data_IF_044786876929
#
_entry.id   IF_044786876929
#
_cell.length_a   1.000
_cell.length_b   1.000
_cell.length_c   1.000
_cell.angle_alpha   90.00
_cell.angle_beta   90.00
_cell.angle_gamma   90.00
#
_symmetry.space_group_name_H-M   'P 1'
#
loop_
_entity.id
_entity.type
_entity.pdbx_description
1 polymer ?
#
# COMPACT_ATOMS: atom_id res chain seq x y z
N UNK A 1 43.26 31.95 -43.46
CA UNK A 1 42.14 31.41 -43.54
C UNK A 1 42.22 29.59 -42.66
N UNK A 2 41.26 29.30 -42.29
CA UNK A 2 41.31 27.73 -42.24
C UNK A 2 41.96 27.24 -40.69
N UNK A 3 41.58 26.54 -39.56
CA UNK A 3 40.45 26.45 -39.35
C UNK A 3 40.40 25.74 -38.05
N UNK A 4 40.70 25.89 -36.75
CA UNK A 4 40.79 24.84 -35.44
C UNK A 4 39.42 24.01 -35.25
N UNK A 5 40.16 22.94 -35.30
CA UNK A 5 39.54 21.35 -35.54
C UNK A 5 39.13 20.84 -33.78
N UNK A 6 38.52 21.68 -33.09
CA UNK A 6 38.01 21.33 -31.85
C UNK A 6 36.81 20.47 -32.21
N UNK A 7 37.21 19.08 -31.85
CA UNK A 7 36.20 18.03 -32.36
C UNK A 7 35.93 17.81 -30.37
N UNK A 8 35.00 18.14 -29.88
CA UNK A 8 34.02 18.13 -28.70
C UNK A 8 34.04 16.85 -29.15
N UNK A 9 34.53 15.68 -28.28
CA UNK A 9 33.69 14.60 -27.79
C UNK A 9 32.54 14.24 -26.76
N UNK A 10 31.56 14.32 -27.49
CA UNK A 10 30.26 14.73 -26.92
C UNK A 10 29.93 12.92 -26.01
N UNK A 11 30.19 13.65 -24.37
CA UNK A 11 30.09 12.24 -23.40
C UNK A 11 28.14 12.20 -23.76
N UNK A 12 27.96 11.04 -24.63
CA UNK A 12 26.65 10.45 -24.52
C UNK A 12 27.33 9.42 -23.33
N UNK A 13 26.86 9.52 -21.82
CA UNK A 13 26.67 8.82 -21.05
C UNK A 13 25.43 8.04 -20.39
N UNK A 14 24.47 7.20 -20.77
CA UNK A 14 23.75 6.69 -20.60
C UNK A 14 23.24 6.63 -19.19
N UNK A 15 22.92 7.34 -18.92
CA UNK A 15 22.03 8.08 -17.64
C UNK A 15 21.49 6.88 -17.40
N UNK A 16 21.37 5.96 -15.74
CA UNK A 16 21.13 4.67 -15.46
C UNK A 16 19.40 4.95 -15.48
N UNK A 17 18.89 4.49 -16.24
CA UNK A 17 17.24 3.68 -16.08
C UNK A 17 17.37 3.29 -14.76
N UNK A 18 17.13 4.38 -13.30
CA UNK A 18 16.57 3.46 -12.15
C UNK A 18 15.09 3.06 -12.39
N UNK A 19 15.16 1.48 -12.96
CA UNK A 19 14.20 0.88 -13.21
C UNK A 19 13.53 0.72 -11.56
N UNK A 20 12.55 1.24 -11.40
CA UNK A 20 11.71 1.48 -9.91
C UNK A 20 11.93 0.17 -9.77
N UNK A 21 12.52 -0.17 -8.78
CA UNK A 21 12.48 -1.22 -7.71
C UNK A 21 11.27 -1.14 -6.70
N UNK A 22 10.08 -1.35 -7.52
CA UNK A 22 8.92 -1.61 -6.88
C UNK A 22 8.97 -2.86 -5.28
N UNK A 23 9.81 -2.50 -4.35
CA UNK A 23 10.16 -2.80 -3.51
C UNK A 23 8.87 -2.46 -2.26
N UNK A 24 8.19 -3.27 -1.62
CA UNK A 24 7.18 -3.15 -0.20
C UNK A 24 8.14 -2.43 0.53
N UNK A 25 7.74 -1.33 0.84
CA UNK A 25 8.03 -0.75 2.37
C UNK A 25 7.87 -1.89 3.17
N UNK A 26 9.26 -2.50 4.21
CA UNK A 26 8.77 -3.11 5.56
C UNK A 26 7.70 -3.23 6.54
N UNK A 27 7.13 -4.34 7.03
CA UNK A 27 6.01 -3.89 8.29
C UNK A 27 6.03 -2.58 9.21
N UNK A 28 7.44 -2.66 9.17
CA UNK A 28 7.71 -2.02 10.32
C UNK A 28 8.08 -0.41 10.00
N UNK A 29 8.33 -0.11 8.71
CA UNK A 29 8.83 1.19 7.82
C UNK A 29 7.46 1.30 7.82
N UNK A 30 6.40 0.81 7.59
CA UNK A 30 4.97 1.30 7.07
C UNK A 30 4.28 1.34 8.24
N UNK A 31 4.79 0.72 9.97
CA UNK A 31 4.40 1.14 10.84
C UNK A 31 4.60 2.71 11.66
N UNK A 32 6.23 2.75 11.13
CA UNK A 32 6.74 4.04 11.28
C UNK A 32 6.16 5.24 11.16
N UNK A 33 5.76 4.92 9.98
CA UNK A 33 5.53 6.51 8.57
C UNK A 33 4.06 6.40 9.55
N UNK A 34 3.31 5.51 9.09
CA UNK A 34 1.92 5.50 10.21
C UNK A 34 1.91 5.90 11.62
N UNK A 35 2.49 5.62 11.99
CA UNK A 35 2.64 6.75 13.54
C UNK A 35 3.09 8.10 13.38
N UNK A 36 3.96 8.43 12.40
CA UNK A 36 4.68 9.63 12.19
C UNK A 36 3.91 10.88 11.32
N UNK A 37 2.35 10.49 10.65
CA UNK A 37 1.44 10.51 9.77
C UNK A 37 0.45 11.81 11.00
N UNK A 38 -0.08 12.54 10.59
CA UNK A 38 -1.38 13.73 11.37
C UNK A 38 -2.34 13.08 10.73
N UNK A 39 -2.57 11.75 10.24
CA UNK A 39 -3.92 10.59 10.02
C UNK A 39 -3.86 9.82 11.30
N UNK A 40 -5.04 9.20 11.43
CA UNK A 40 -5.24 8.38 12.22
C UNK A 40 -5.13 7.11 11.85
N UNK A 41 -4.47 5.49 12.41
CA UNK A 41 -4.19 4.74 11.94
C UNK A 41 -4.76 3.99 12.90
N UNK A 42 -5.69 2.78 12.08
CA UNK A 42 -5.78 1.45 13.34
C UNK A 42 -5.55 0.43 12.01
N UNK A 43 -4.25 -0.67 12.81
CA UNK A 43 -3.82 -1.61 12.44
C UNK A 43 -5.13 -2.80 12.59
N UNK A 44 -5.28 -3.94 11.65
CA UNK A 44 -5.74 -4.88 11.53
C UNK A 44 -5.39 -6.40 11.03
N UNK A 45 -5.39 -7.38 11.31
CA UNK A 45 -4.96 -8.43 10.80
C UNK A 45 -6.60 -9.62 10.71
N UNK A 46 -6.83 -9.69 9.53
CA UNK A 46 -8.16 -10.18 9.12
C UNK A 46 -8.34 -10.63 7.57
N UNK A 47 -9.83 -11.04 7.05
CA UNK A 47 -10.17 -11.16 5.90
C UNK A 47 -10.35 -9.74 4.77
N UNK A 48 -9.68 -9.58 3.57
CA UNK A 48 -10.34 -8.78 2.79
C UNK A 48 -11.26 -8.93 2.32
N UNK A 49 -12.45 -8.95 2.09
CA UNK A 49 -13.43 -9.37 0.98
C UNK A 49 -13.74 -8.09 -0.08
N UNK A 50 -13.64 -8.24 -1.24
CA UNK A 50 -13.38 -7.39 -2.16
C UNK A 50 -14.80 -8.09 -3.18
N UNK A 51 -16.07 -7.46 -3.51
CA UNK A 51 -17.12 -7.27 -4.71
C UNK A 51 -15.98 -7.04 -6.14
N UNK A 52 -15.52 -8.47 -6.71
CA UNK A 52 -14.83 -8.38 -7.50
C UNK A 52 -15.77 -8.19 -9.06
N UNK A 53 -17.14 -7.89 -8.83
CA UNK A 53 -18.11 -6.96 -9.45
C UNK A 53 -17.71 -5.65 -9.61
N UNK A 54 -17.42 -5.16 -8.10
CA UNK A 54 -17.58 -3.87 -8.18
C UNK A 54 -16.18 -3.39 -8.43
N UNK A 55 -15.28 -4.19 -8.10
CA UNK A 55 -13.78 -3.79 -8.44
C UNK A 55 -13.73 -3.57 -10.11
N UNK A 56 -14.13 -4.32 -11.05
CA UNK A 56 -14.27 -4.37 -12.49
C UNK A 56 -14.97 -2.95 -12.89
N UNK A 57 -16.09 -2.92 -12.46
CA UNK A 57 -16.78 -1.48 -12.54
C UNK A 57 -16.48 -0.37 -12.21
N UNK A 58 -15.25 -0.47 -11.03
CA UNK A 58 -15.12 1.00 -10.73
C UNK A 58 -13.86 1.47 -11.66
N UNK A 59 -13.71 0.74 -13.18
CA UNK A 59 -12.69 0.98 -14.07
C UNK A 59 -11.28 0.56 -14.09
N UNK A 60 -10.73 -0.19 -13.05
CA UNK A 60 -9.75 -0.89 -12.45
C UNK A 60 -8.67 -2.10 -13.00
N UNK A 61 -9.67 -2.53 -14.24
CA UNK A 61 -9.03 -3.46 -15.48
C UNK A 61 -9.60 -2.59 -16.98
N UNK A 62 -9.90 -1.52 -16.53
CA UNK A 62 -10.08 -0.18 -18.09
C UNK A 62 -8.13 -0.60 -18.74
N UNK A 63 -8.56 0.18 -19.99
CA UNK A 63 -7.42 0.39 -21.14
C UNK A 63 -6.34 1.59 -20.01
N UNK A 64 -7.40 2.24 -19.77
CA UNK A 64 -6.84 3.48 -18.89
C UNK A 64 -7.73 3.84 -17.42
N UNK A 65 -7.39 3.36 -16.55
CA UNK A 65 -8.09 3.91 -14.87
C UNK A 65 -7.31 4.99 -14.65
N UNK A 66 -8.61 5.76 -13.90
CA UNK A 66 -8.30 6.89 -12.97
C UNK A 66 -6.80 6.49 -12.55
N UNK A 67 -5.75 7.35 -11.97
CA UNK A 67 -4.48 7.21 -11.42
C UNK A 67 -4.53 6.44 -9.85
N UNK A 68 -6.18 6.45 -9.39
CA UNK A 68 -6.45 6.61 -7.89
C UNK A 68 -7.93 5.91 -8.10
N UNK A 69 -8.07 4.69 -7.97
CA UNK A 69 -9.46 4.59 -8.05
C UNK A 69 -10.30 4.00 -6.79
N UNK A 70 -11.46 4.02 -6.26
CA UNK A 70 -12.05 3.60 -4.74
C UNK A 70 -13.40 2.87 -4.79
N UNK A 71 -12.69 1.64 -3.90
CA UNK A 71 -13.42 0.63 -3.83
C UNK A 71 -13.67 0.13 -2.79
N UNK A 72 -15.32 0.32 -2.72
CA UNK A 72 -16.01 -0.71 -1.16
C UNK A 72 -15.29 -2.27 -1.07
N UNK A 73 -14.97 -2.18 0.10
CA UNK A 73 -14.62 -3.33 0.58
C UNK A 73 -15.15 -3.70 2.08
N UNK A 74 -15.09 -4.84 2.63
CA UNK A 74 -15.19 -5.24 4.18
C UNK A 74 -13.85 -5.64 4.64
N UNK A 75 -13.36 -5.52 5.83
CA UNK A 75 -12.48 -6.41 6.70
C UNK A 75 -12.68 -7.09 8.05
N UNK A 76 -12.88 -8.29 7.91
CA UNK A 76 -13.31 -9.00 9.10
C UNK A 76 -12.05 -9.40 9.77
N UNK A 77 -11.77 -8.89 11.30
CA UNK A 77 -10.64 -9.99 11.81
C UNK A 77 -10.58 -9.24 13.12
N UNK A 78 -9.14 -8.92 13.32
CA UNK A 78 -9.18 -8.27 14.93
C UNK A 78 -8.02 -7.04 14.73
N UNK A 79 -8.67 -5.88 15.26
CA UNK A 79 -7.93 -4.33 15.23
C UNK A 79 -6.57 -4.92 16.63
N UNK A 80 -5.01 -4.21 16.47
CA UNK A 80 -4.32 -4.13 17.11
C UNK A 80 -4.80 -3.20 18.32
N UNK A 81 -4.42 -3.80 19.83
CA UNK A 81 -4.40 -3.41 20.66
C UNK A 81 -3.39 -3.16 21.85
N UNK A 82 -3.16 -2.78 22.62
CA UNK A 82 -1.68 -2.92 23.59
C UNK A 82 -1.43 -4.36 24.20
N UNK A 83 -2.09 -5.09 24.06
CA UNK A 83 -2.48 -6.34 24.37
C UNK A 83 -2.51 -7.58 23.16
N UNK A 84 -2.27 -6.77 21.97
CA UNK A 84 -2.02 -7.73 20.73
C UNK A 84 -3.50 -7.65 19.83
N UNK A 85 -3.23 -8.02 18.75
CA UNK A 85 -4.68 -8.06 17.61
C UNK A 85 -5.99 -8.76 18.35
N UNK A 86 -6.48 -8.16 19.77
CA UNK A 86 -8.00 -9.05 20.32
C UNK A 86 -9.13 -8.06 20.16
N UNK A 87 -8.71 -7.05 19.41
CA UNK A 87 -10.33 -6.23 19.15
C UNK A 87 -11.22 -6.95 18.22
N UNK A 88 -12.79 -7.03 18.43
CA UNK A 88 -13.01 -7.59 17.13
C UNK A 88 -13.48 -6.53 16.23
N UNK A 89 -13.20 -6.61 14.49
CA UNK A 89 -13.36 -5.58 13.43
C UNK A 89 -13.40 -6.09 12.45
N UNK A 90 -15.05 -5.56 12.23
CA UNK A 90 -15.99 -5.75 11.14
C UNK A 90 -16.23 -4.91 10.85
N UNK A 91 -15.72 -4.14 9.14
CA UNK A 91 -16.07 -2.44 8.62
C UNK A 91 -16.34 -3.03 7.41
N UNK A 92 -17.04 -1.98 6.71
CA UNK A 92 -16.76 -1.33 5.54
C UNK A 92 -15.92 -0.85 5.29
N UNK A 93 -15.10 -0.63 4.39
CA UNK A 93 -13.12 0.50 3.94
C UNK A 93 -13.69 0.55 2.95
N UNK A 94 -12.91 1.78 2.44
CA UNK A 94 -12.49 2.58 1.18
C UNK A 94 -11.19 1.44 0.68
N UNK A 95 -10.76 0.93 -0.33
CA UNK A 95 -9.94 0.86 -1.05
C UNK A 95 -9.54 1.84 -1.91
N UNK A 96 -7.95 2.58 -1.44
CA UNK A 96 -7.97 3.70 -2.34
C UNK A 96 -6.27 2.99 -3.48
N UNK A 97 -7.00 2.80 -4.24
CA UNK A 97 -6.10 2.00 -5.61
C UNK A 97 -5.80 2.69 -6.40
N UNK A 98 -4.22 2.92 -6.21
CA UNK A 98 -2.97 3.74 -7.13
C UNK A 98 -3.32 2.68 -8.63
N UNK A 99 -3.07 3.47 -9.42
CA UNK A 99 -2.58 2.50 -10.57
C UNK A 99 -1.68 3.02 -11.79
N UNK A 100 -0.47 2.42 -12.43
CA UNK A 100 0.16 2.76 -12.91
C UNK A 100 0.14 2.52 -14.65
N UNK A 101 -0.63 3.93 -15.04
CA UNK A 101 -0.68 3.40 -16.74
C UNK A 101 -1.84 2.38 -16.39
N UNK A 102 -1.64 1.27 -17.78
CA UNK A 102 -3.07 0.26 -17.41
C UNK A 102 -2.96 -1.04 -16.58
N UNK A 103 -2.01 -0.42 -15.48
CA UNK A 103 -1.85 -1.37 -14.26
C UNK A 103 -2.75 -1.04 -12.90
N UNK A 104 -3.23 -1.19 -12.72
CA UNK A 104 -4.01 -1.35 -11.27
C UNK A 104 -3.76 -2.74 -10.00
N UNK A 105 -3.17 -2.40 -9.11
CA UNK A 105 -2.63 -3.29 -8.54
C UNK A 105 -4.49 -4.07 -7.62
N UNK A 106 -4.71 -5.20 -7.54
CA UNK A 106 -5.59 -6.49 -7.49
C UNK A 106 -5.44 -7.32 -6.01
N UNK A 107 -6.20 -6.93 -5.22
CA UNK A 107 -6.60 -7.57 -4.07
C UNK A 107 -7.27 -8.88 -4.85
N UNK A 108 -6.39 -9.89 -3.91
CA UNK A 108 -7.79 -11.27 -3.81
C UNK A 108 -8.71 -10.98 -2.77
N UNK A 109 -9.78 -11.38 -3.58
CA UNK A 109 -11.30 -11.39 -2.65
C UNK A 109 -11.00 -12.60 -1.69
N UNK A 110 -10.89 -12.56 0.21
CA UNK A 110 -11.00 -13.54 0.86
C UNK A 110 -9.20 -13.63 0.99
N UNK A 111 -8.66 -12.73 0.88
CA UNK A 111 -7.00 -12.91 1.37
C UNK A 111 -7.12 -12.50 2.75
N UNK A 112 -5.97 -12.92 3.33
CA UNK A 112 -5.53 -13.04 4.59
C UNK A 112 -5.08 -11.69 4.84
N UNK A 113 -4.65 -10.72 5.53
CA UNK A 113 -4.19 -9.35 5.70
C UNK A 113 -3.87 -8.85 6.36
N UNK A 114 -2.57 -8.68 6.79
CA UNK A 114 -2.18 -7.03 7.58
C UNK A 114 -2.49 -5.71 7.26
N UNK A 115 -3.32 -5.23 7.57
CA UNK A 115 -3.61 -3.78 6.84
C UNK A 115 -3.87 -2.59 7.74
N UNK A 116 -3.20 -1.45 7.24
CA UNK A 116 -2.73 -0.60 8.17
C UNK A 116 -3.97 0.79 7.31
N UNK A 117 -5.04 0.78 8.22
CA UNK A 117 -6.20 1.11 7.77
C UNK A 117 -6.17 2.92 8.10
N UNK A 118 -6.21 3.53 7.17
CA UNK A 118 -6.22 5.29 8.13
C UNK A 118 -7.47 5.48 8.05
N UNK A 119 -8.14 6.39 9.04
CA UNK A 119 -9.59 6.86 9.70
C UNK A 119 -9.26 8.57 8.82
N UNK A 120 -10.55 8.28 8.67
CA UNK A 120 -10.76 9.92 7.70
C UNK A 120 -12.39 9.95 8.20
N UNK A 121 -13.12 11.41 7.77
CA UNK A 121 -14.54 11.57 8.11
C UNK A 121 -15.33 10.81 7.74
N UNK A 122 -15.04 9.88 6.78
CA UNK A 122 -16.19 9.08 6.05
C UNK A 122 -16.11 7.59 6.44
N UNK A 123 -14.65 7.07 6.82
CA UNK A 123 -14.81 5.88 7.41
C UNK A 123 -12.97 5.47 7.60
N UNK A 124 -12.93 4.52 6.92
CA UNK A 124 -11.48 4.10 7.12
C UNK A 124 -11.43 3.30 5.53
N UNK A 125 -10.18 3.78 5.65
CA UNK A 125 -9.12 3.85 4.22
C UNK A 125 -8.18 3.16 4.07
N UNK A 126 -7.68 2.20 2.97
CA UNK A 126 -6.95 1.24 2.95
C UNK A 126 -6.21 1.67 1.45
N UNK A 127 -5.27 2.47 1.59
CA UNK A 127 -4.05 2.57 0.70
C UNK A 127 -3.51 1.41 -0.09
N UNK A 128 -3.20 1.28 -1.73
CA UNK A 128 -2.65 0.42 -1.64
C UNK A 128 -2.18 0.78 -3.22
N UNK A 129 -0.73 0.40 -3.47
CA UNK A 129 0.14 0.90 -4.91
C UNK A 129 0.67 -0.39 -5.35
N UNK A 130 0.83 -0.49 -6.99
CA UNK A 130 1.82 -1.34 -7.42
C UNK A 130 2.93 -2.16 -6.76
N UNK A 131 3.17 -1.16 -5.76
CA UNK A 131 4.57 -1.82 -4.69
C UNK A 131 4.07 -2.81 -3.23
N UNK A 132 2.10 -2.81 -3.17
CA UNK A 132 1.95 -3.27 -2.01
C UNK A 132 1.38 -2.23 -0.76
N UNK A 133 1.58 -0.90 -1.21
CA UNK A 133 0.91 0.27 0.04
C UNK A 133 0.64 -0.21 1.47
N UNK A 134 0.07 -0.08 1.81
CA UNK A 134 -0.82 -0.33 3.64
C UNK A 134 -1.06 -1.85 3.37
N UNK A 135 -0.87 -2.62 2.74
CA UNK A 135 -1.45 -3.89 3.35
C UNK A 135 -0.48 -5.01 2.98
N UNK A 136 0.01 -5.79 3.59
CA UNK A 136 0.63 -7.37 3.35
C UNK A 136 -0.27 -8.26 3.24
N UNK A 137 -0.25 -8.89 2.37
CA UNK A 137 -1.23 -10.62 1.68
C UNK A 137 -0.08 -12.05 2.63
N UNK A 138 -0.76 -12.60 2.86
CA UNK A 138 -0.38 -13.49 3.67
C UNK A 138 0.29 -13.12 4.57
N UNK A 139 0.60 -12.24 5.82
CA UNK A 139 1.36 -11.89 6.67
C UNK A 139 1.80 -12.98 7.69
N UNK A 140 3.14 -13.01 7.57
CA UNK A 140 4.41 -14.10 8.56
C UNK A 140 3.93 -13.76 9.91
N UNK A 141 3.65 -14.56 10.62
CA UNK A 141 3.45 -14.58 12.53
C UNK A 141 4.72 -13.54 12.75
N UNK A 142 5.50 -13.46 12.37
CA UNK A 142 6.94 -12.24 12.90
C UNK A 142 6.59 -11.18 12.52
N UNK A 143 5.41 -10.50 11.14
CA UNK A 143 5.14 -9.40 10.69
C UNK A 143 4.26 -8.91 12.10
N UNK A 144 3.52 -9.96 12.41
CA UNK A 144 2.50 -9.36 13.41
C UNK A 144 3.17 -8.92 14.43
N UNK A 145 4.02 -9.96 14.96
CA UNK A 145 4.82 -9.73 16.47
C UNK A 145 5.73 -8.44 16.49
N UNK A 146 6.51 -7.87 15.01
CA UNK A 146 6.76 -6.53 14.89
C UNK A 146 6.24 -5.74 15.38
N UNK A 147 4.90 -5.75 14.53
CA UNK A 147 3.74 -4.74 14.75
C UNK A 147 3.20 -4.41 16.54
N UNK A 148 3.13 -5.69 16.70
CA UNK A 148 2.67 -5.47 18.18
C UNK A 148 4.06 -5.02 19.05
N UNK A 149 5.14 -5.26 18.64
CA UNK A 149 6.34 -4.67 19.61
C UNK A 149 6.30 -3.02 19.89
N UNK A 150 6.40 -2.88 18.02
CA UNK A 150 6.46 -1.56 17.91
C UNK A 150 5.20 -0.59 18.53
N UNK A 151 3.92 -1.52 18.90
CA UNK A 151 2.73 -0.29 19.09
C UNK A 151 2.95 -0.31 20.69
N UNK A 152 3.57 -1.62 21.27
CA UNK A 152 3.97 -1.07 22.65
C UNK A 152 4.89 -0.29 23.31
N UNK A 153 5.85 0.12 22.74
CA UNK A 153 7.09 0.69 23.03
C UNK A 153 7.11 1.89 22.15
N UNK A 154 6.02 2.11 21.47
CA UNK A 154 6.15 3.43 20.68
C UNK A 154 6.89 3.88 19.87
N UNK A 155 7.77 2.58 19.26
CA UNK A 155 9.46 2.76 18.37
C UNK A 155 9.38 1.16 17.65
N UNK A 156 9.59 1.30 16.57
CA UNK A 156 10.31 0.07 16.22
C UNK A 156 11.48 0.03 16.50
#
# INVERSE_FOLDING_TARGET
MMRIISFILSLAAPLPALALSCVQPSVVATYERAQESTDAYVVVHGRLVVDQRKFLRAGASSQNPAEMTRIPATIEGRALLKTGFNAPFKRGITLEVACFGPWCESVENGADVLAFLRRDAAGYVLAIDPCGGDVFATPQVAMLKQVERCFRRGQC
#
